data_IF_048553010183
#
_entry.id   IF_048553010183
#
_cell.length_a   1.000
_cell.length_b   1.000
_cell.length_c   1.000
_cell.angle_alpha   90.00
_cell.angle_beta   90.00
_cell.angle_gamma   90.00
#
_symmetry.space_group_name_H-M   'P 1'
#
loop_
_entity.id
_entity.type
_entity.pdbx_description
1 polymer ?
#
# COMPACT_ATOMS: atom_id res chain seq x y z
N UNK A 1 22.46 -1.47 -19.15
CA UNK A 1 22.82 -2.83 -19.34
C UNK A 1 21.56 -3.87 -19.37
N UNK A 2 21.53 -4.88 -19.59
CA UNK A 2 20.31 -5.84 -19.70
C UNK A 2 20.64 -6.43 -18.38
N UNK A 3 21.86 -6.82 -18.04
CA UNK A 3 22.18 -6.89 -16.50
C UNK A 3 21.02 -7.00 -15.12
N UNK A 4 21.25 -5.44 -14.77
CA UNK A 4 20.44 -4.87 -14.08
C UNK A 4 18.97 -5.12 -14.18
N UNK A 5 18.25 -5.36 -15.41
CA UNK A 5 16.69 -5.61 -15.55
C UNK A 5 16.37 -6.62 -15.03
N UNK A 6 17.39 -7.65 -15.03
CA UNK A 6 16.87 -9.45 -15.20
C UNK A 6 17.02 -9.48 -13.38
N UNK A 7 18.09 -9.01 -12.86
CA UNK A 7 18.19 -8.76 -10.95
C UNK A 7 17.22 -8.41 -10.35
N UNK A 8 16.13 -7.46 -10.99
CA UNK A 8 15.48 -6.65 -10.36
C UNK A 8 13.98 -7.63 -10.34
N UNK A 9 14.06 -8.88 -11.55
CA UNK A 9 12.42 -9.70 -11.78
C UNK A 9 12.56 -10.59 -10.82
N UNK A 10 14.20 -11.03 -10.13
CA UNK A 10 14.33 -11.99 -9.65
C UNK A 10 13.68 -12.02 -7.72
N UNK A 11 13.90 -11.08 -7.28
CA UNK A 11 13.94 -10.52 -5.57
C UNK A 11 12.20 -10.07 -5.44
N UNK A 12 11.23 -10.00 -6.34
CA UNK A 12 10.15 -9.19 -5.68
C UNK A 12 9.77 -10.50 -5.13
N UNK A 13 9.77 -10.62 -3.75
CA UNK A 13 8.48 -11.53 -2.86
C UNK A 13 6.88 -11.06 -3.12
N UNK A 14 6.16 -11.83 -3.36
CA UNK A 14 4.85 -11.90 -3.18
C UNK A 14 4.18 -12.17 -1.84
N UNK A 15 3.08 -11.73 -0.98
CA UNK A 15 2.99 -11.77 0.26
C UNK A 15 1.82 -13.71 -0.15
N UNK A 16 1.53 -13.82 -1.16
CA UNK A 16 1.16 -15.04 -1.48
C UNK A 16 2.52 -16.12 -1.51
N UNK A 17 3.58 -15.93 -1.56
CA UNK A 17 4.50 -16.92 -1.46
C UNK A 17 5.11 -17.22 0.18
N UNK A 18 4.46 -16.37 1.10
CA UNK A 18 4.28 -16.58 2.18
C UNK A 18 3.37 -16.95 3.10
N UNK A 19 2.02 -16.11 2.49
CA UNK A 19 0.83 -16.72 3.39
C UNK A 19 -0.05 -17.95 2.34
N UNK A 20 -0.13 -18.83 2.33
CA UNK A 20 -0.52 -20.09 2.02
C UNK A 20 -2.26 -19.72 1.16
N UNK A 21 -3.14 -18.94 2.48
CA UNK A 21 -4.17 -18.64 2.10
C UNK A 21 -4.14 -17.59 1.24
N UNK A 22 -5.22 -17.55 0.10
CA UNK A 22 -5.04 -16.78 -1.15
C UNK A 22 -6.11 -15.59 -0.16
N UNK A 23 -7.16 -15.96 0.16
CA UNK A 23 -8.58 -15.52 0.85
C UNK A 23 -7.61 -14.22 2.18
N UNK A 24 -6.98 -14.99 3.00
CA UNK A 24 -6.15 -14.24 3.57
C UNK A 24 -5.34 -12.83 3.33
N UNK A 25 -4.17 -13.30 1.99
CA UNK A 25 -4.05 -12.24 1.83
C UNK A 25 -4.56 -11.36 0.95
N UNK A 26 -5.79 -11.51 0.51
CA UNK A 26 -6.83 -10.32 0.13
C UNK A 26 -7.08 -9.63 1.20
N UNK A 27 -7.85 -10.37 2.51
CA UNK A 27 -8.42 -10.04 3.71
C UNK A 27 -7.01 -8.59 4.16
N UNK A 28 -5.41 -9.30 4.30
CA UNK A 28 -5.14 -8.39 5.19
C UNK A 28 -4.75 -7.32 3.90
N UNK A 29 -4.56 -7.04 2.63
CA UNK A 29 -4.78 -5.75 1.67
C UNK A 29 -5.88 -5.05 2.40
N UNK A 30 -7.18 -5.78 2.06
CA UNK A 30 -8.14 -4.68 2.25
C UNK A 30 -7.94 -3.96 3.64
N UNK A 31 -7.98 -4.63 4.86
CA UNK A 31 -7.62 -4.09 6.00
C UNK A 31 -6.89 -3.42 6.77
N UNK A 32 -5.77 -3.49 5.96
CA UNK A 32 -4.73 -3.06 5.97
C UNK A 32 -4.37 -2.07 5.19
N UNK A 33 -4.80 -2.03 4.11
CA UNK A 33 -4.69 -0.57 3.20
C UNK A 33 -5.83 0.14 3.77
N UNK A 34 -7.08 0.17 4.74
CA UNK A 34 -7.53 0.82 4.75
C UNK A 34 -8.06 1.06 6.89
N UNK A 35 -6.71 1.43 7.44
CA UNK A 35 -6.93 1.43 8.97
C UNK A 35 -8.55 2.06 9.37
N UNK A 36 -8.81 2.92 8.77
CA UNK A 36 -10.22 3.35 9.26
C UNK A 36 -11.39 2.35 8.43
N UNK A 37 -11.46 1.42 7.64
CA UNK A 37 -12.32 0.61 7.18
C UNK A 37 -13.33 0.03 8.04
N UNK A 38 -14.76 0.01 7.76
CA UNK A 38 -15.49 -1.04 8.31
C UNK A 38 -16.28 -1.64 7.26
N UNK A 39 -15.99 -3.08 7.51
CA UNK A 39 -16.70 -4.34 6.25
C UNK A 39 -17.09 -5.01 6.57
N UNK A 40 -18.29 -5.80 6.37
CA UNK A 40 -19.47 -7.28 6.49
C UNK A 40 -18.81 -7.88 5.57
N UNK A 41 -19.42 -9.59 5.74
CA UNK A 41 -19.24 -10.40 4.99
C UNK A 41 -19.65 -10.16 3.61
N UNK A 42 -20.48 -10.30 3.30
CA UNK A 42 -21.10 -10.24 1.95
C UNK A 42 -20.27 -8.70 0.98
N UNK A 43 -19.81 -7.80 2.00
CA UNK A 43 -19.18 -6.64 1.05
C UNK A 43 -17.43 -7.02 0.56
N UNK A 44 -16.67 -7.61 1.74
CA UNK A 44 -15.74 -8.46 1.22
C UNK A 44 -15.60 -9.71 0.13
N UNK A 45 -17.20 -10.35 0.29
CA UNK A 45 -17.27 -11.65 -0.33
C UNK A 45 -17.09 -10.67 -2.21
N UNK A 46 -17.77 -9.48 -2.49
CA UNK A 46 -17.55 -9.02 -3.66
C UNK A 46 -16.68 -8.52 -3.79
N UNK A 47 -15.92 -7.47 -2.96
CA UNK A 47 -14.43 -7.23 -3.18
C UNK A 47 -13.55 -8.32 -3.55
N UNK A 48 -13.16 -9.56 -3.07
CA UNK A 48 -12.30 -10.44 -2.75
C UNK A 48 -12.68 -11.37 -3.87
N UNK A 49 -14.26 -11.50 -4.77
CA UNK A 49 -14.60 -12.58 -5.32
C UNK A 49 -14.12 -13.88 -4.96
N UNK A 50 -14.23 -13.97 -3.56
CA UNK A 50 -14.17 -15.37 -2.96
C UNK A 50 -15.40 -15.95 -2.21
N UNK A 51 -15.22 -17.29 -2.02
CA UNK A 51 -16.35 -17.96 -1.71
C UNK A 51 -16.84 -17.54 0.11
N UNK A 52 -18.10 -17.10 0.14
CA UNK A 52 -18.42 -16.89 1.48
C UNK A 52 -17.90 -17.37 2.90
N UNK A 53 -18.05 -18.70 2.78
CA UNK A 53 -17.80 -20.06 4.08
C UNK A 53 -15.85 -19.68 3.83
N UNK A 54 -15.22 -19.32 3.42
CA UNK A 54 -13.77 -18.95 2.91
C UNK A 54 -13.49 -17.75 3.73
N UNK A 55 -14.29 -16.24 3.23
CA UNK A 55 -14.14 -15.40 4.09
C UNK A 55 -14.35 -15.76 6.02
N UNK A 56 -15.51 -16.03 6.15
CA UNK A 56 -15.90 -16.24 7.11
C UNK A 56 -15.10 -16.77 8.40
N UNK A 57 -14.30 -18.02 7.50
CA UNK A 57 -13.46 -18.45 8.22
C UNK A 57 -11.98 -18.31 8.58
N UNK A 58 -11.76 -17.04 7.79
CA UNK A 58 -10.51 -16.44 7.56
C UNK A 58 -10.50 -15.33 8.61
N UNK A 59 -11.96 -14.72 8.99
CA UNK A 59 -12.48 -13.35 9.52
C UNK A 59 -12.02 -14.26 10.72
N UNK A 60 -12.67 -15.26 11.24
CA UNK A 60 -12.60 -16.16 12.21
C UNK A 60 -11.01 -16.25 12.86
N UNK A 61 -10.64 -16.56 12.26
CA UNK A 61 -9.27 -16.82 12.29
C UNK A 61 -8.22 -15.25 12.87
N UNK A 62 -8.50 -14.62 11.99
CA UNK A 62 -8.28 -13.15 12.03
C UNK A 62 -8.54 -12.37 13.75
N UNK A 63 -9.72 -12.81 13.46
CA UNK A 63 -10.38 -12.19 14.94
C UNK A 63 -9.73 -13.09 16.53
N UNK A 64 -9.62 -14.19 16.19
CA UNK A 64 -9.19 -15.18 17.02
C UNK A 64 -6.97 -14.56 17.87
N UNK A 65 -6.62 -14.00 16.24
CA UNK A 65 -5.62 -13.42 16.81
C UNK A 65 -5.49 -12.30 16.93
N UNK A 66 -6.18 -11.84 17.00
CA UNK A 66 -6.69 -10.21 17.74
C UNK A 66 -6.28 -8.94 17.03
N UNK A 67 -5.94 -9.46 15.21
CA UNK A 67 -5.79 -8.10 14.33
C UNK A 67 -7.03 -7.74 14.02
N UNK A 68 -7.88 -8.24 13.74
CA UNK A 68 -9.29 -7.70 13.64
C UNK A 68 -10.32 -7.69 15.08
N UNK A 69 -11.32 -6.74 14.94
CA UNK A 69 -12.05 -6.77 15.94
C UNK A 69 -13.60 -6.65 15.37
N UNK A 70 -14.58 -7.00 15.88
CA UNK A 70 -15.82 -6.52 15.25
C UNK A 70 -16.78 -5.95 16.36
N UNK A 71 -17.73 -5.88 15.33
CA UNK A 71 -18.57 -4.73 16.28
C UNK A 71 -20.06 -5.02 15.09
N UNK A 72 -21.16 -5.49 16.08
CA UNK A 72 -22.05 -5.46 15.99
C UNK A 72 -23.09 -4.33 15.58
N UNK A 73 -23.65 -4.04 14.12
CA UNK A 73 -24.88 -2.68 13.85
C UNK A 73 -25.86 -2.86 13.61
N UNK A 74 -26.96 -3.03 14.12
CA UNK A 74 -28.24 -3.71 13.65
C UNK A 74 -27.87 -5.01 13.51
N UNK A 75 -28.36 -5.31 12.18
CA UNK A 75 -28.73 -6.67 11.90
C UNK A 75 -27.13 -7.46 11.49
N UNK A 76 -26.14 -6.71 11.20
CA UNK A 76 -24.90 -6.86 10.56
C UNK A 76 -23.54 -6.62 11.51
N UNK A 77 -22.17 -7.70 11.26
CA UNK A 77 -21.35 -7.97 12.16
C UNK A 77 -20.66 -7.09 11.02
N UNK A 78 -19.63 -6.24 11.42
CA UNK A 78 -18.88 -5.39 11.23
C UNK A 78 -17.79 -5.61 11.60
N UNK A 79 -15.99 -5.61 10.75
CA UNK A 79 -15.33 -5.89 10.60
C UNK A 79 -14.38 -4.57 10.55
N UNK A 80 -13.12 -4.81 11.48
CA UNK A 80 -12.69 -3.61 10.94
C UNK A 80 -10.62 -4.06 11.60
N UNK A 81 -9.62 -3.47 11.33
CA UNK A 81 -8.73 -3.50 11.83
C UNK A 81 -8.36 -3.23 13.03
N UNK A 82 -7.55 -3.69 13.83
CA UNK A 82 -7.14 -3.32 15.27
C UNK A 82 -5.75 -2.76 15.37
N UNK A 83 -5.75 -0.80 14.87
CA UNK A 83 -4.36 -0.37 14.90
C UNK A 83 -3.41 -1.02 16.31
N UNK A 84 -3.84 -0.88 17.17
CA UNK A 84 -3.26 -1.31 18.78
C UNK A 84 -2.34 -2.68 18.40
N UNK A 85 -2.50 -3.58 17.51
CA UNK A 85 -2.39 -4.95 17.18
C UNK A 85 -0.58 -4.75 17.06
N UNK A 86 -0.16 -5.49 17.87
CA UNK A 86 1.48 -5.47 18.25
C UNK A 86 2.27 -5.70 16.57
N UNK A 87 2.18 -6.28 16.04
CA UNK A 87 2.71 -6.72 14.42
C UNK A 87 1.91 -5.94 13.49
N UNK A 88 1.21 -4.67 14.32
CA UNK A 88 0.34 -3.93 12.86
C UNK A 88 1.12 -3.38 12.32
N UNK A 89 2.00 -2.69 12.47
CA UNK A 89 2.98 -2.03 11.41
C UNK A 89 4.24 -2.51 10.79
N UNK A 90 3.85 -3.53 11.38
CA UNK A 90 5.21 -4.78 10.25
C UNK A 90 4.08 -5.43 9.36
N UNK A 91 3.18 -5.85 9.32
CA UNK A 91 2.12 -6.22 8.48
C UNK A 91 1.57 -5.30 7.24
N UNK A 92 1.40 -3.94 7.58
CA UNK A 92 1.39 -3.22 6.98
C UNK A 92 2.22 -2.97 6.36
N UNK A 93 3.56 -2.60 6.57
CA UNK A 93 5.07 -2.67 5.48
C UNK A 93 4.90 -4.07 4.44
N UNK A 94 4.38 -5.12 5.06
CA UNK A 94 4.83 -6.15 4.07
C UNK A 94 3.84 -5.94 3.51
N UNK A 95 2.50 -5.91 3.35
CA UNK A 95 1.57 -5.43 2.17
C UNK A 95 1.69 -4.35 1.58
N UNK A 96 2.12 -3.45 2.23
CA UNK A 96 2.62 -1.68 1.12
C UNK A 96 3.65 -2.33 0.34
N UNK A 97 4.60 -2.74 0.56
CA UNK A 97 5.54 -3.81 0.23
C UNK A 97 5.60 -4.80 -1.08
N UNK A 98 4.33 -5.59 -0.59
CA UNK A 98 3.87 -6.57 -2.05
C UNK A 98 2.62 -6.22 -2.55
N UNK A 99 1.94 -4.94 -2.69
CA UNK A 99 0.83 -4.20 -3.32
C UNK A 99 2.04 -3.74 -4.54
N UNK A 100 3.33 -3.70 -4.42
CA UNK A 100 3.87 -3.45 -5.90
C UNK A 100 3.63 -1.95 -6.16
N UNK A 101 3.99 -1.14 -5.41
CA UNK A 101 3.99 0.47 -5.62
C UNK A 101 4.94 0.74 -6.18
N UNK A 102 6.40 -0.16 -6.06
CA UNK A 102 7.25 -0.36 -7.03
C UNK A 102 7.18 -0.50 -8.77
N UNK A 103 6.84 -1.91 -8.10
CA UNK A 103 6.38 -2.09 -9.55
C UNK A 103 5.54 -1.29 -10.71
N UNK A 104 4.31 -0.73 -9.94
CA UNK A 104 3.33 -0.17 -10.61
C UNK A 104 4.39 1.31 -11.45
N UNK A 105 5.29 1.86 -10.49
CA UNK A 105 6.24 2.95 -11.02
C UNK A 105 7.37 2.11 -12.31
N UNK A 106 8.06 0.99 -11.60
CA UNK A 106 8.81 0.14 -12.61
C UNK A 106 8.04 -0.32 -14.06
N UNK A 107 6.83 -0.57 -13.83
CA UNK A 107 6.03 -1.16 -14.77
C UNK A 107 5.89 0.34 -16.04
N UNK A 108 5.27 1.27 -15.41
CA UNK A 108 5.22 2.40 -16.09
C UNK A 108 6.01 3.44 -16.09
N UNK A 109 7.60 3.29 -16.23
CA UNK A 109 8.74 3.99 -15.86
C UNK A 109 8.75 4.65 -17.18
N UNK A 110 8.73 3.82 -18.76
CA UNK A 110 8.44 4.20 -19.92
C UNK A 110 7.84 5.32 -19.93
N UNK A 111 6.43 5.60 -19.23
CA UNK A 111 5.63 6.56 -19.57
C UNK A 111 5.66 7.63 -18.44
N UNK A 112 6.26 7.40 -17.82
CA UNK A 112 6.33 8.69 -16.61
C UNK A 112 7.73 9.43 -16.93
N UNK A 113 8.33 8.89 -17.84
CA UNK A 113 9.60 10.06 -18.10
C UNK A 113 10.95 9.03 -17.22
N UNK A 114 11.92 10.13 -17.43
CA UNK A 114 13.25 9.16 -16.24
C UNK A 114 12.98 9.82 -14.88
N UNK A 115 12.49 8.21 -14.33
CA UNK A 115 12.48 8.66 -12.74
C UNK A 115 13.83 7.73 -12.38
N UNK A 116 14.62 8.84 -11.63
CA UNK A 116 15.78 8.23 -10.99
C UNK A 116 15.44 7.64 -9.43
N UNK A 117 14.73 8.55 -8.65
CA UNK A 117 14.33 8.22 -6.73
C UNK A 117 12.93 7.97 -6.90
N UNK A 118 12.35 6.96 -6.27
CA UNK A 118 11.15 6.89 -5.80
C UNK A 118 11.03 6.87 -4.23
N UNK A 119 10.81 7.71 -3.61
CA UNK A 119 10.74 7.83 -1.97
C UNK A 119 9.26 7.57 -1.65
N UNK A 120 8.89 6.46 -0.56
CA UNK A 120 7.63 6.41 0.22
C UNK A 120 8.08 6.64 1.92
N UNK A 121 6.99 7.46 1.98
CA UNK A 121 7.02 8.18 3.17
C UNK A 121 6.89 6.91 4.34
N UNK A 122 7.50 6.82 5.52
CA UNK A 122 7.97 5.78 6.87
C UNK A 122 5.97 5.70 7.22
N UNK A 123 5.42 6.91 6.97
CA UNK A 123 3.88 6.86 7.60
C UNK A 123 2.74 5.91 6.65
N UNK A 124 3.18 6.41 5.16
CA UNK A 124 2.44 5.15 4.61
C UNK A 124 2.79 4.15 4.14
N UNK A 125 4.44 3.94 4.21
CA UNK A 125 4.52 2.58 4.23
C UNK A 125 4.31 1.22 5.85
N UNK A 126 3.88 2.11 6.87
CA UNK A 126 4.02 1.86 8.49
C UNK A 126 2.19 2.11 8.34
N UNK A 127 0.91 2.65 7.54
CA UNK A 127 0.24 2.59 7.59
C UNK A 127 -0.16 3.50 9.21
N UNK A 128 0.59 4.45 9.33
CA UNK A 128 -0.10 5.09 10.18
C UNK A 128 -0.54 6.40 10.08
N UNK A 129 -1.21 7.25 11.15
CA UNK A 129 -2.20 8.63 10.83
C UNK A 129 -0.94 9.42 9.83
N UNK A 130 -1.56 10.14 9.09
CA UNK A 130 -1.30 10.70 8.35
C UNK A 130 -1.90 12.46 8.30
N UNK A 131 -1.08 13.24 8.18
CA UNK A 131 -1.31 14.54 8.20
C UNK A 131 -1.73 14.78 7.25
N UNK A 132 -2.75 16.15 6.93
CA UNK A 132 -2.93 16.58 5.82
C UNK A 132 -1.55 17.31 4.89
N UNK A 133 -0.47 17.64 5.88
CA UNK A 133 0.87 18.22 4.93
C UNK A 133 1.80 17.35 4.72
N UNK A 134 1.70 15.71 5.20
CA UNK A 134 2.52 14.76 4.99
C UNK A 134 2.89 14.37 3.78
N UNK A 135 3.57 14.27 3.12
CA UNK A 135 3.96 13.62 1.96
C UNK A 135 4.15 12.45 1.93
N UNK A 136 3.23 11.27 1.06
CA UNK A 136 3.63 9.98 0.81
C UNK A 136 4.23 9.40 0.00
N UNK A 137 4.45 10.37 -1.31
CA UNK A 137 5.44 9.58 -2.45
C UNK A 137 6.26 11.40 -2.90
N UNK A 138 7.61 11.00 -3.03
CA UNK A 138 8.61 11.99 -3.86
C UNK A 138 9.20 10.99 -4.77
N UNK A 139 8.96 12.15 -5.79
CA UNK A 139 9.32 11.41 -6.74
C UNK A 139 10.31 12.43 -7.80
N UNK A 140 11.90 12.14 -7.97
CA UNK A 140 12.62 12.84 -8.37
C UNK A 140 13.19 12.53 -9.48
N UNK A 141 13.15 12.93 -10.66
CA UNK A 141 13.87 13.04 -12.12
C UNK A 141 12.76 13.73 -12.73
N UNK A 142 13.12 13.46 -14.22
CA UNK A 142 12.55 14.24 -15.36
C UNK A 142 11.33 13.66 -15.15
N UNK A 143 10.00 14.61 -15.34
CA UNK A 143 8.94 13.55 -14.97
C UNK A 143 8.07 14.26 -15.67
N UNK A 144 6.71 13.39 -16.71
CA UNK A 144 5.64 13.90 -17.12
C UNK A 144 4.47 13.91 -16.43
N UNK A 145 4.51 14.89 -16.13
CA UNK A 145 3.19 14.81 -14.75
C UNK A 145 1.82 14.33 -14.97
N UNK A 146 1.47 14.62 -15.91
CA UNK A 146 -0.10 13.78 -16.49
C UNK A 146 0.49 12.58 -16.02
N UNK A 147 0.80 11.73 -16.96
CA UNK A 147 0.99 10.24 -16.56
C UNK A 147 1.55 9.79 -15.07
N UNK A 148 2.19 10.76 -14.17
CA UNK A 148 2.42 10.88 -12.71
C UNK A 148 0.79 10.84 -12.21
N UNK A 149 0.02 11.74 -12.65
CA UNK A 149 -1.09 11.74 -12.10
C UNK A 149 -2.27 10.72 -12.31
N UNK A 150 -2.26 10.52 -13.40
CA UNK A 150 -2.60 9.28 -13.88
C UNK A 150 -2.22 8.16 -13.13
N UNK A 151 -0.89 7.27 -12.78
CA UNK A 151 -0.74 6.75 -12.15
C UNK A 151 -1.12 6.90 -10.29
N UNK A 152 -0.67 7.79 -9.59
CA UNK A 152 -0.75 8.23 -8.35
C UNK A 152 -2.56 7.42 -8.34
N UNK A 153 -3.57 8.19 -9.26
CA UNK A 153 -5.17 7.74 -9.41
C UNK A 153 -5.32 6.42 -9.52
N UNK A 154 -4.35 5.89 -10.04
CA UNK A 154 -4.45 3.80 -9.62
C UNK A 154 -4.23 3.60 -8.46
N UNK A 155 -2.72 3.98 -8.20
CA UNK A 155 -2.48 3.81 -6.74
C UNK A 155 -3.22 4.08 -5.93
N UNK A 156 -4.50 5.02 -5.57
CA UNK A 156 -5.43 5.55 -4.71
C UNK A 156 -6.54 4.54 -5.16
N UNK A 157 -7.03 4.05 -5.42
CA UNK A 157 -7.90 3.08 -5.86
C UNK A 157 -7.57 1.91 -5.69
N UNK A 158 -5.79 1.58 -5.30
CA UNK A 158 -5.57 0.04 -5.05
C UNK A 158 -5.48 0.16 -3.28
N UNK A 159 -5.16 1.54 -2.88
CA UNK A 159 -4.98 1.80 -1.35
C UNK A 159 -6.12 1.88 -0.86
N UNK A 160 -7.58 2.22 -1.49
CA UNK A 160 -8.64 3.26 -1.13
C UNK A 160 -8.36 4.08 -0.26
N UNK A 161 -7.16 5.58 -0.92
CA UNK A 161 -6.84 6.66 0.34
C UNK A 161 -6.27 7.24 -0.64
N UNK A 162 -6.15 8.27 0.23
CA UNK A 162 -5.33 9.79 -1.19
C UNK A 162 -4.11 9.63 -1.08
N UNK A 163 -3.27 10.24 -1.86
CA UNK A 163 -2.00 10.06 -1.92
C UNK A 163 -1.35 11.39 -2.29
N UNK A 164 -0.63 12.23 -0.98
CA UNK A 164 -0.28 13.39 -1.37
C UNK A 164 0.97 13.12 -2.09
N UNK A 165 1.74 13.99 -3.29
CA UNK A 165 3.10 13.42 -3.87
C UNK A 165 3.56 14.72 -4.54
N UNK A 166 4.76 14.62 -4.36
CA UNK A 166 5.28 15.63 -4.77
C UNK A 166 6.62 15.00 -5.64
N UNK A 167 7.05 15.99 -6.59
CA UNK A 167 7.89 15.50 -8.01
C UNK A 167 8.91 16.53 -8.07
N UNK A 168 10.38 16.40 -8.19
CA UNK A 168 11.22 17.08 -8.34
C UNK A 168 12.18 17.00 -9.39
N UNK A 169 13.22 18.10 -9.39
CA UNK A 169 14.43 17.62 -10.40
C UNK A 169 15.61 16.61 -9.14
N UNK A 170 16.45 16.40 -10.09
CA UNK A 170 17.69 15.77 -9.23
C UNK A 170 18.54 16.85 -9.00
N UNK A 171 18.31 18.04 -9.81
CA UNK A 171 19.04 19.50 -9.13
C UNK A 171 18.08 19.84 -7.96
N UNK A 172 17.23 20.09 -8.01
CA UNK A 172 16.45 20.47 -6.87
C UNK A 172 16.83 19.60 -5.62
N UNK A 173 16.57 17.94 -5.92
CA UNK A 173 16.91 16.97 -4.62
C UNK A 173 18.10 17.46 -3.93
N UNK A 174 19.34 17.61 -5.23
CA UNK A 174 20.78 17.56 -4.77
C UNK A 174 20.73 18.67 -4.00
N UNK A 175 20.37 20.03 -4.07
CA UNK A 175 20.61 21.63 -3.76
C UNK A 175 19.80 21.22 -2.24
N UNK A 176 18.60 20.96 -1.85
CA UNK A 176 17.73 20.16 -0.56
C UNK A 176 18.64 19.55 0.09
N UNK A 177 18.71 18.50 -0.66
CA UNK A 177 19.73 17.49 0.22
C UNK A 177 21.07 18.09 1.37
N UNK A 178 21.77 18.45 0.59
CA UNK A 178 23.38 19.52 0.62
C UNK A 178 22.37 20.51 1.56
N UNK A 179 21.79 21.17 1.53
CA UNK A 179 21.55 22.32 2.92
C UNK A 179 20.78 21.82 3.55
N UNK A 180 20.63 20.59 4.36
CA UNK A 180 19.80 20.22 5.10
C UNK A 180 18.37 20.33 5.36
N UNK A 181 17.71 20.40 4.23
CA UNK A 181 15.99 21.05 4.22
C UNK A 181 15.71 20.02 4.86
N UNK A 182 14.16 20.69 5.69
CA UNK A 182 13.75 19.33 6.63
C UNK A 182 12.80 18.84 5.83
N UNK A 183 12.38 18.94 4.40
CA UNK A 183 11.46 18.44 3.77
C UNK A 183 12.01 17.08 3.05
N UNK A 184 13.67 17.06 3.41
CA UNK A 184 14.28 15.51 2.60
C UNK A 184 15.00 15.16 4.04
#
# INVERSE_FOLDING_TARGET
SRSCRNACKKYMAKLSDLIISKVRVKLLKIFLGNAKGLYYVRELTRMTKEEINAIRRELDNLLKSGLLQSEKRGNRLYYSVKTSYSLYPELVSLVTKSTGLGKLVAKNRSKLGFVKFLFVSQRLARGLERQPEDIDLLIVGKVIMPQVALLIKNIEKILSSEINYSCMTEEEFSYRKNHQDPFI
#
